data_IF_955223899826
#
_entry.id   IF_955223899826
#
_cell.length_a   1.000
_cell.length_b   1.000
_cell.length_c   1.000
_cell.angle_alpha   90.00
_cell.angle_beta   90.00
_cell.angle_gamma   90.00
#
_symmetry.space_group_name_H-M   'P 1'
#
loop_
_entity.id
_entity.type
_entity.pdbx_description
1 polymer ?
#
# COMPACT_ATOMS: atom_id res chain seq x y z
N UNK A 1 -2.64 -15.14 -11.20
CA UNK A 1 -3.09 -14.09 -12.09
C UNK A 1 -3.33 -13.34 -10.98
N UNK A 2 -3.16 -11.93 -10.48
CA UNK A 2 -3.64 -11.70 -9.39
C UNK A 2 -4.63 -10.20 -10.07
N UNK A 3 -5.26 -10.14 -8.84
CA UNK A 3 -6.40 -9.07 -9.11
C UNK A 3 -6.22 -8.03 -10.20
N UNK A 4 -4.78 -7.84 -10.83
CA UNK A 4 -4.35 -6.62 -11.62
C UNK A 4 -3.44 -7.25 -12.23
N UNK A 5 -3.27 -8.70 -12.70
CA UNK A 5 -2.65 -9.31 -13.37
C UNK A 5 -1.48 -9.49 -13.89
N UNK A 6 -0.98 -9.63 -12.43
CA UNK A 6 0.50 -9.82 -12.41
C UNK A 6 0.97 -11.13 -12.43
N UNK A 7 1.81 -12.09 -13.05
CA UNK A 7 2.54 -12.90 -13.11
C UNK A 7 2.88 -13.32 -11.26
N UNK A 8 2.41 -14.70 -10.99
CA UNK A 8 2.82 -15.46 -10.00
C UNK A 8 4.16 -15.24 -9.80
N UNK A 9 5.47 -15.55 -10.51
CA UNK A 9 6.82 -15.76 -10.66
C UNK A 9 7.00 -14.51 -10.19
N UNK A 10 6.34 -13.55 -10.62
CA UNK A 10 7.42 -12.12 -11.11
C UNK A 10 6.94 -11.37 -9.34
N UNK A 11 5.30 -11.97 -8.58
CA UNK A 11 5.14 -11.70 -7.82
C UNK A 11 5.76 -11.94 -6.34
N UNK A 12 6.52 -13.50 -6.63
CA UNK A 12 7.41 -14.32 -6.18
C UNK A 12 8.87 -13.47 -5.74
N UNK A 13 9.13 -13.29 -7.09
CA UNK A 13 10.31 -12.03 -7.73
C UNK A 13 10.50 -10.96 -6.37
N UNK A 14 9.23 -10.09 -6.31
CA UNK A 14 9.33 -9.12 -5.94
C UNK A 14 9.12 -9.19 -4.15
N UNK A 15 8.30 -10.40 -3.93
CA UNK A 15 7.95 -10.39 -2.34
C UNK A 15 9.86 -10.54 -2.18
N UNK A 16 10.07 -11.83 -2.74
CA UNK A 16 11.75 -12.20 -1.88
C UNK A 16 12.99 -11.09 -2.04
N UNK A 17 12.66 -10.20 -3.10
CA UNK A 17 12.94 -8.79 -3.05
C UNK A 17 12.98 -7.97 -2.23
N UNK A 18 11.70 -8.03 -1.67
CA UNK A 18 11.25 -7.40 -0.19
C UNK A 18 11.63 -7.90 0.98
N UNK A 19 11.94 -8.85 1.21
CA UNK A 19 12.18 -9.37 2.22
C UNK A 19 13.46 -9.55 2.43
N UNK A 20 14.17 -9.26 1.61
CA UNK A 20 16.05 -8.95 1.31
C UNK A 20 16.08 -7.78 1.78
N UNK A 21 15.00 -6.73 1.55
CA UNK A 21 15.28 -5.21 1.51
C UNK A 21 16.20 -4.71 0.23
N UNK A 22 16.33 -5.17 -0.61
CA UNK A 22 16.09 -5.04 -2.27
C UNK A 22 15.48 -3.60 -2.75
N UNK A 23 16.61 -2.67 -2.94
CA UNK A 23 15.83 -1.42 -3.01
C UNK A 23 14.98 -1.58 -4.60
N UNK A 24 15.47 -2.13 -5.57
CA UNK A 24 14.47 -2.62 -7.02
C UNK A 24 13.40 -3.38 -6.56
N UNK A 25 13.43 -4.19 -5.59
CA UNK A 25 12.03 -4.66 -5.56
C UNK A 25 10.76 -3.84 -4.87
N UNK A 26 11.54 -2.72 -4.29
CA UNK A 26 10.52 -1.39 -3.65
C UNK A 26 10.16 -0.92 -4.54
N UNK A 27 10.97 -0.32 -5.26
CA UNK A 27 10.89 1.04 -6.57
C UNK A 27 9.78 -0.20 -7.40
N UNK A 28 10.13 -1.50 -7.78
CA UNK A 28 9.22 -2.06 -8.81
C UNK A 28 7.72 -2.40 -8.11
N UNK A 29 7.82 -2.29 -6.76
CA UNK A 29 6.42 -2.61 -6.44
C UNK A 29 5.51 -1.16 -6.04
N UNK A 30 6.43 -0.06 -5.96
CA UNK A 30 5.69 1.29 -5.92
C UNK A 30 5.33 1.39 -7.31
N UNK A 31 6.15 1.57 -8.64
CA UNK A 31 6.01 1.94 -10.07
C UNK A 31 4.64 1.36 -10.01
N UNK A 32 4.53 -0.14 -10.50
CA UNK A 32 3.63 -1.16 -10.45
C UNK A 32 2.20 -0.75 -9.63
N UNK A 33 2.01 -0.73 -8.56
CA UNK A 33 0.82 -0.60 -7.50
C UNK A 33 0.21 1.17 -7.05
N UNK A 34 1.24 1.98 -7.04
CA UNK A 34 1.14 3.22 -6.68
C UNK A 34 -0.18 3.98 -7.49
N UNK A 35 -0.31 4.01 -8.64
CA UNK A 35 -1.41 4.35 -9.31
C UNK A 35 -2.59 3.89 -9.02
N UNK A 36 -2.52 2.31 -8.67
CA UNK A 36 -3.93 2.06 -8.00
C UNK A 36 -4.37 1.92 -7.12
N UNK A 37 -3.44 2.36 -5.93
CA UNK A 37 -3.67 2.16 -4.25
C UNK A 37 -4.25 3.24 -4.58
N UNK A 38 -3.34 4.66 -5.09
CA UNK A 38 -3.91 6.53 -4.98
C UNK A 38 -5.41 6.10 -5.58
N UNK A 39 -5.61 5.67 -6.79
CA UNK A 39 -7.10 5.41 -7.60
C UNK A 39 -7.75 5.31 -6.51
N UNK A 40 -7.58 3.71 -5.97
CA UNK A 40 -8.96 3.06 -5.02
C UNK A 40 -9.18 4.41 -3.87
N UNK A 41 -7.93 4.86 -3.11
CA UNK A 41 -8.03 5.25 -1.68
C UNK A 41 -8.79 6.72 -2.55
N UNK A 42 -8.71 7.31 -3.23
CA UNK A 42 -9.27 8.51 -3.76
C UNK A 42 -10.59 8.79 -3.58
N UNK A 43 -11.51 7.07 -4.33
CA UNK A 43 -12.36 6.66 -4.36
C UNK A 43 -13.26 6.80 -3.22
N UNK A 44 -12.69 5.90 -2.08
CA UNK A 44 -13.27 5.31 -1.22
C UNK A 44 -13.00 6.43 0.11
N UNK A 45 -11.80 7.52 0.19
CA UNK A 45 -11.48 8.49 0.99
C UNK A 45 -12.44 10.02 0.90
N UNK A 46 -12.62 9.81 -0.39
CA UNK A 46 -13.12 11.26 -1.35
C UNK A 46 -12.31 12.52 -0.34
N UNK A 47 -10.99 11.74 0.07
CA UNK A 47 -10.20 13.32 0.16
C UNK A 47 -9.73 13.82 -0.59
N UNK A 48 -8.91 15.08 0.09
CA UNK A 48 -8.18 16.32 -1.33
C UNK A 48 -6.71 15.80 -1.52
N UNK A 49 -6.17 15.66 -2.97
CA UNK A 49 -5.19 15.55 -3.20
C UNK A 49 -3.89 14.95 -2.22
N UNK A 50 -4.02 15.64 -0.95
CA UNK A 50 -2.90 15.91 -0.17
C UNK A 50 -3.08 14.53 0.70
N UNK A 51 -4.11 14.52 1.16
CA UNK A 51 -5.39 13.44 2.16
C UNK A 51 -4.18 11.96 1.66
N UNK A 52 -4.92 11.92 0.29
CA UNK A 52 -4.73 10.91 -0.74
C UNK A 52 -3.23 10.36 -0.71
N UNK A 53 -2.28 11.58 -1.12
CA UNK A 53 -0.98 11.32 -1.30
C UNK A 53 -0.22 10.64 -0.03
N UNK A 54 -0.62 11.31 0.98
CA UNK A 54 0.00 10.94 2.52
C UNK A 54 -0.85 9.30 2.75
N UNK A 55 -1.88 9.03 2.35
CA UNK A 55 -1.97 7.80 3.30
C UNK A 55 -1.45 6.55 2.13
N UNK A 56 -1.07 7.08 0.44
CA UNK A 56 0.01 6.23 -0.52
C UNK A 56 1.33 6.34 -0.08
N UNK A 57 1.53 7.51 0.57
CA UNK A 57 3.34 7.35 1.19
C UNK A 57 3.57 6.54 2.48
N UNK A 58 2.29 6.91 3.24
CA UNK A 58 2.19 6.13 4.89
C UNK A 58 2.29 4.50 4.51
N UNK A 59 1.76 3.91 3.29
CA UNK A 59 1.30 2.63 2.47
C UNK A 59 2.53 1.89 2.55
N UNK A 60 3.77 2.44 1.38
CA UNK A 60 4.37 1.79 0.99
C UNK A 60 5.56 1.92 1.98
N UNK A 61 5.87 3.14 3.12
CA UNK A 61 6.52 2.66 3.88
C UNK A 61 6.20 1.72 5.01
N UNK A 62 5.07 1.72 5.24
CA UNK A 62 4.52 0.42 5.88
C UNK A 62 4.80 -0.71 5.53
N UNK A 63 4.67 -0.75 3.78
CA UNK A 63 4.81 -2.52 3.42
C UNK A 63 6.33 -2.25 3.34
N UNK A 64 7.21 -1.46 3.25
CA UNK A 64 8.63 -1.69 3.35
C UNK A 64 8.97 -2.35 4.69
N UNK A 65 8.58 -2.07 5.86
CA UNK A 65 8.62 -2.23 7.25
C UNK A 65 7.86 -3.46 7.53
N UNK A 66 7.17 -3.60 6.82
CA UNK A 66 6.42 -4.98 6.93
C UNK A 66 6.84 -6.38 5.88
N UNK A 67 7.60 -6.00 5.12
CA UNK A 67 8.22 -7.09 3.82
C UNK A 67 8.23 -8.45 4.15
N UNK A 68 9.18 -8.87 5.77
CA UNK A 68 9.21 -9.98 6.59
C UNK A 68 7.98 -10.72 6.42
N UNK A 69 6.71 -9.86 6.61
CA UNK A 69 5.84 -10.54 7.16
C UNK A 69 4.45 -11.37 5.74
N UNK A 70 5.11 -10.15 4.51
CA UNK A 70 4.21 -11.01 3.33
C UNK A 70 4.47 -12.41 3.03
N UNK A 71 3.49 -12.63 3.11
CA UNK A 71 3.01 -14.07 2.79
C UNK A 71 2.20 -14.51 1.48
N UNK A 72 2.38 -14.75 0.47
CA UNK A 72 2.04 -14.92 -1.06
C UNK A 72 0.86 -16.08 -0.73
N UNK A 73 0.95 -16.98 -0.16
CA UNK A 73 0.14 -18.36 -0.21
C UNK A 73 -0.75 -18.13 0.76
N UNK A 74 -1.71 -16.83 1.21
CA UNK A 74 -2.89 -16.37 2.03
C UNK A 74 -3.50 -15.15 1.14
N UNK A 75 -2.31 -14.79 0.06
CA UNK A 75 -3.11 -13.73 -1.07
C UNK A 75 -2.51 -12.85 -2.23
N UNK A 76 -2.22 -12.36 -2.70
CA UNK A 76 -1.87 -11.90 -3.80
C UNK A 76 -0.83 -10.38 -3.67
N UNK A 77 -0.16 -9.88 -4.04
CA UNK A 77 0.68 -8.96 -3.39
C UNK A 77 -0.18 -7.34 -3.74
N UNK A 78 -1.42 -7.34 -4.18
CA UNK A 78 -2.25 -6.68 -4.54
C UNK A 78 -3.17 -6.44 -3.23
N UNK A 79 -3.43 -7.72 -2.69
CA UNK A 79 -4.33 -8.26 -0.97
C UNK A 79 -3.60 -7.85 -0.21
N UNK A 80 -2.48 -7.92 -0.28
CA UNK A 80 -1.73 -7.89 0.61
C UNK A 80 -1.26 -6.26 1.08
N UNK A 81 -0.84 -5.63 0.22
CA UNK A 81 -0.40 -3.90 0.40
C UNK A 81 -1.71 -3.56 0.55
N UNK A 82 -2.91 -3.80 -0.43
CA UNK A 82 -4.32 -3.53 0.01
C UNK A 82 -4.67 -3.26 1.10
N UNK A 83 -4.66 -4.62 1.78
CA UNK A 83 -4.91 -4.50 3.47
C UNK A 83 -4.11 -3.63 4.37
N UNK A 84 -2.90 -3.34 3.67
CA UNK A 84 -1.83 -2.05 4.62
C UNK A 84 -2.55 -0.70 4.39
N UNK A 85 -2.80 -0.65 3.23
CA UNK A 85 -3.81 0.76 2.53
C UNK A 85 -4.95 1.18 3.46
N UNK A 86 -5.49 0.49 3.50
CA UNK A 86 -6.78 0.31 4.24
C UNK A 86 -6.44 0.46 6.24
N UNK A 87 -5.50 -0.15 6.73
CA UNK A 87 -5.07 0.16 7.89
C UNK A 87 -4.78 2.22 7.83
N UNK A 88 -4.31 2.38 6.77
CA UNK A 88 -3.27 3.28 6.88
C UNK A 88 -4.84 4.95 6.39
N UNK A 89 -6.12 4.53 5.94
CA UNK A 89 -7.29 5.06 5.81
C UNK A 89 -7.90 4.82 7.11
N UNK A 90 -8.03 3.96 8.15
CA UNK A 90 -8.51 4.13 9.09
C UNK A 90 -7.81 4.77 10.00
N UNK A 91 -6.27 4.54 10.24
CA UNK A 91 -5.52 5.47 10.80
C UNK A 91 -6.03 7.08 10.39
N UNK A 92 -6.12 7.77 9.40
CA UNK A 92 -5.73 8.83 8.88
C UNK A 92 -7.41 9.13 9.25
N UNK A 93 -8.29 8.93 9.07
CA UNK A 93 -9.49 8.87 9.80
C UNK A 93 -9.95 9.18 10.76
N UNK A 94 -8.82 8.13 11.93
CA UNK A 94 -9.10 8.98 13.42
C UNK A 94 -8.56 10.17 13.64
N UNK A 95 -7.28 10.35 13.23
CA UNK A 95 -6.11 11.38 13.41
C UNK A 95 -7.12 12.69 12.81
N UNK A 96 -7.90 13.01 11.75
CA UNK A 96 -8.92 13.82 11.55
C UNK A 96 -10.14 13.78 12.64
N UNK A 97 -10.38 12.45 12.76
CA UNK A 97 -11.76 12.58 14.09
C UNK A 97 -10.47 13.49 15.42
N UNK A 98 -10.10 13.51 15.83
CA UNK A 98 -9.15 13.85 16.78
C UNK A 98 -8.68 14.99 16.24
N UNK A 99 -8.74 16.04 15.56
CA UNK A 99 -7.98 17.20 15.38
C UNK A 99 -9.30 18.03 15.43
N UNK A 100 -8.96 18.55 16.87
CA UNK A 100 -9.72 19.65 17.95
C UNK A 100 -10.25 21.24 16.10
N UNK A 101 -11.12 21.06 16.18
CA UNK A 101 -11.97 22.42 15.54
C UNK A 101 -11.25 23.42 16.16
N UNK A 102 -10.16 24.17 15.84
CA UNK A 102 -10.19 25.60 15.96
C UNK A 102 -10.86 26.40 15.30
N UNK A 103 -11.84 26.73 15.74
CA UNK A 103 -12.90 27.71 15.75
C UNK A 103 -12.47 29.29 16.08
#
# INVERSE_FOLDING_TARGET
>A
MDSLGMNSEIQGKIADGLRAGDHKARLLLYEIYATHIRRRVALLTGGDSMEVADIVQETFLAANRMSNRLDLQSGSLWDWLWGIARRQMLRHNRKNMDRPAFV
#
